data_IF_128034753518
#
_entry.id   IF_128034753518
#
_cell.length_a   1.000
_cell.length_b   1.000
_cell.length_c   1.000
_cell.angle_alpha   90.00
_cell.angle_beta   90.00
_cell.angle_gamma   90.00
#
_symmetry.space_group_name_H-M   'P 1'
#
loop_
_entity.id
_entity.type
_entity.pdbx_description
1 polymer ?
#
# COMPACT_ATOMS: atom_id res chain seq x y z
N UNK A 1 -45.61 -13.85 11.64
CA UNK A 1 -44.20 -13.61 11.73
C UNK A 1 -43.78 -12.28 12.25
N UNK A 2 -43.31 -12.01 13.16
CA UNK A 2 -42.96 -10.58 13.89
C UNK A 2 -41.77 -10.26 13.01
N UNK A 3 -41.82 -9.19 11.70
CA UNK A 3 -40.92 -8.79 11.17
C UNK A 3 -39.59 -7.98 12.08
N UNK A 4 -38.52 -9.12 12.12
CA UNK A 4 -37.13 -8.56 13.54
C UNK A 4 -37.01 -7.28 12.97
N UNK A 5 -36.39 -6.57 14.10
CA UNK A 5 -36.47 -5.24 14.32
C UNK A 5 -34.85 -4.73 13.39
N UNK A 6 -34.51 -5.64 13.49
CA UNK A 6 -33.11 -5.47 12.68
C UNK A 6 -33.63 -5.48 11.05
N UNK A 7 -34.49 -6.38 10.45
CA UNK A 7 -34.91 -6.05 9.30
C UNK A 7 -35.83 -4.93 8.62
N UNK A 8 -36.50 -4.31 10.18
CA UNK A 8 -36.92 -3.01 9.82
C UNK A 8 -35.95 -2.21 9.98
N UNK A 9 -34.94 -2.00 10.85
CA UNK A 9 -33.76 -1.05 10.39
C UNK A 9 -33.42 -1.01 9.22
N UNK A 10 -32.73 -2.16 8.85
CA UNK A 10 -32.08 -2.24 7.43
C UNK A 10 -32.94 -1.38 6.49
N UNK A 11 -33.99 -1.79 6.07
CA UNK A 11 -35.12 -1.69 4.79
C UNK A 11 -35.28 0.32 5.46
N UNK A 12 -35.40 0.79 6.65
CA UNK A 12 -35.45 1.75 6.88
C UNK A 12 -34.05 2.71 5.69
N UNK A 13 -32.72 2.62 6.03
CA UNK A 13 -31.91 3.20 5.19
C UNK A 13 -31.87 2.23 4.10
N UNK A 14 -32.60 1.22 3.57
CA UNK A 14 -32.51 1.23 2.09
C UNK A 14 -33.63 1.95 1.53
N UNK A 15 -34.81 2.24 2.45
CA UNK A 15 -35.37 3.59 1.71
C UNK A 15 -35.28 5.03 1.47
N UNK A 16 -34.08 4.95 2.99
CA UNK A 16 -33.43 6.47 2.58
C UNK A 16 -32.32 6.35 1.56
N UNK A 17 -31.88 5.51 0.91
CA UNK A 17 -30.82 5.49 -0.18
C UNK A 17 -31.77 5.45 -1.43
N UNK A 18 -32.84 5.30 -1.54
CA UNK A 18 -34.08 5.14 -2.62
C UNK A 18 -34.31 7.26 -2.46
N UNK A 19 -35.04 7.52 -1.58
CA UNK A 19 -35.17 8.52 -1.35
C UNK A 19 -34.21 9.66 -1.59
N UNK A 20 -33.24 9.52 -2.08
CA UNK A 20 -31.99 10.14 -2.01
C UNK A 20 -31.79 10.20 -3.79
N UNK A 21 -32.23 8.71 -3.93
CA UNK A 21 -31.90 8.49 -5.53
C UNK A 21 -33.24 9.51 -6.00
N UNK A 22 -33.84 9.13 -5.79
CA UNK A 22 -35.33 9.95 -6.15
C UNK A 22 -35.19 11.67 -6.40
N UNK A 23 -34.71 11.87 -5.21
CA UNK A 23 -34.15 13.19 -5.11
C UNK A 23 -33.03 13.69 -6.21
N UNK A 24 -32.42 13.06 -6.55
CA UNK A 24 -31.62 13.07 -7.33
C UNK A 24 -32.15 12.99 -8.94
N UNK A 25 -32.69 12.05 -9.15
CA UNK A 25 -33.63 12.10 -10.31
C UNK A 25 -34.66 13.36 -10.55
N UNK A 26 -34.92 13.70 -9.64
CA UNK A 26 -35.88 15.08 -9.66
C UNK A 26 -35.11 16.65 -9.95
N UNK A 27 -33.55 16.32 -9.78
CA UNK A 27 -32.45 17.27 -9.90
C UNK A 27 -32.72 18.08 -8.59
N UNK A 28 -32.96 17.80 -7.44
CA UNK A 28 -32.94 17.95 -6.25
C UNK A 28 -31.67 17.88 -5.12
N UNK A 29 -30.47 17.54 -6.02
CA UNK A 29 -28.92 17.34 -5.47
C UNK A 29 -28.75 18.44 -4.67
N UNK A 30 -28.88 19.42 -4.90
CA UNK A 30 -28.74 20.64 -3.60
C UNK A 30 -29.48 20.54 -2.59
N UNK A 31 -30.46 20.04 -2.76
CA UNK A 31 -31.05 19.45 -1.26
C UNK A 31 -30.84 18.30 -0.38
N UNK A 32 -29.92 17.51 -1.06
CA UNK A 32 -29.29 16.80 -0.28
C UNK A 32 -27.89 16.62 0.53
N UNK A 33 -27.58 16.30 1.78
CA UNK A 33 -26.21 15.92 2.67
C UNK A 33 -25.66 14.86 1.99
N UNK A 34 -24.23 15.76 1.33
CA UNK A 34 -23.36 14.62 1.44
C UNK A 34 -22.53 14.25 2.72
N UNK A 35 -22.97 14.96 3.70
CA UNK A 35 -22.61 14.03 5.37
C UNK A 35 -23.39 12.85 6.10
N UNK A 36 -24.65 12.99 5.28
CA UNK A 36 -25.54 11.84 5.44
C UNK A 36 -25.61 10.79 4.33
N UNK A 37 -25.22 10.90 3.32
CA UNK A 37 -25.03 10.28 1.95
C UNK A 37 -23.27 9.26 2.45
N UNK A 38 -22.84 10.01 3.14
CA UNK A 38 -21.60 9.29 3.88
C UNK A 38 -21.68 8.71 5.16
N UNK A 39 -22.84 8.89 5.50
CA UNK A 39 -22.83 8.07 7.29
C UNK A 39 -23.98 6.69 6.94
N UNK A 40 -24.67 7.07 5.75
CA UNK A 40 -25.15 5.83 4.86
C UNK A 40 -24.14 5.22 4.64
N UNK A 41 -23.17 5.52 3.79
CA UNK A 41 -22.39 4.49 3.08
C UNK A 41 -21.45 4.03 4.14
N UNK A 42 -20.93 4.65 5.16
CA UNK A 42 -20.77 3.66 6.47
C UNK A 42 -21.33 2.65 7.34
N UNK A 43 -22.95 2.97 7.28
CA UNK A 43 -23.58 2.47 7.57
C UNK A 43 -23.65 0.78 6.77
N UNK A 44 -24.17 1.28 5.55
CA UNK A 44 -24.03 -0.40 4.90
C UNK A 44 -22.88 -0.90 4.56
N UNK A 45 -21.27 -0.33 4.85
CA UNK A 45 -20.42 -0.94 4.71
C UNK A 45 -20.19 -1.82 5.94
N UNK A 46 -20.43 -1.33 7.23
CA UNK A 46 -20.60 -2.04 8.43
C UNK A 46 -21.42 -3.46 8.43
N UNK A 47 -22.96 -2.85 7.83
CA UNK A 47 -23.83 -4.55 8.11
C UNK A 47 -23.59 -4.83 6.87
N UNK A 48 -22.79 -4.79 5.78
CA UNK A 48 -22.56 -5.75 4.42
C UNK A 48 -21.71 -6.70 4.81
N UNK A 49 -20.39 -6.28 6.47
CA UNK A 49 -19.77 -7.23 6.06
C UNK A 49 -20.52 -8.02 7.16
N UNK A 50 -21.67 -7.96 8.12
CA UNK A 50 -21.63 -8.78 9.22
C UNK A 50 -23.17 -9.31 8.32
N UNK A 51 -23.91 -8.90 8.35
CA UNK A 51 -25.54 -9.30 7.86
C UNK A 51 -25.49 -9.50 6.26
N UNK A 52 -24.93 -9.40 5.47
CA UNK A 52 -24.56 -10.12 4.12
C UNK A 52 -23.99 -11.45 3.65
N UNK A 53 -24.21 -11.83 3.19
CA UNK A 53 -23.69 -13.61 2.89
C UNK A 53 -23.07 -13.49 4.16
N UNK A 54 -23.82 -14.04 5.08
CA UNK A 54 -22.88 -14.42 6.57
C UNK A 54 -22.60 -15.83 6.39
N UNK A 55 -20.96 -16.34 6.62
CA UNK A 55 -20.48 -17.70 6.93
C UNK A 55 -21.01 -18.20 7.68
N UNK A 56 -21.84 -19.66 7.39
CA UNK A 56 -22.70 -19.75 8.56
C UNK A 56 -22.05 -20.80 9.45
N UNK A 57 -20.50 -20.98 8.89
CA UNK A 57 -19.25 -22.13 9.97
C UNK A 57 -19.09 -20.94 11.17
N UNK A 58 -19.37 -19.70 11.08
CA UNK A 58 -19.26 -18.79 12.79
C UNK A 58 -19.93 -18.65 13.28
N UNK A 59 -21.09 -19.42 13.19
CA UNK A 59 -22.08 -19.60 14.32
C UNK A 59 -22.91 -20.17 14.61
N UNK A 60 -23.07 -21.01 15.75
CA UNK A 60 -23.53 -21.92 16.14
C UNK A 60 -25.09 -22.11 15.79
N UNK A 61 -25.52 -20.51 16.04
CA UNK A 61 -27.22 -20.91 15.90
C UNK A 61 -27.33 -19.31 14.70
N UNK A 62 -27.68 -19.54 13.59
CA UNK A 62 -28.17 -18.08 12.68
C UNK A 62 -29.63 -18.22 12.50
N UNK A 63 -30.31 -16.43 12.98
CA UNK A 63 -31.67 -16.45 12.97
C UNK A 63 -32.01 -16.70 11.15
N UNK A 64 -32.96 -17.39 11.67
CA UNK A 64 -34.14 -18.05 9.93
C UNK A 64 -34.14 -16.79 9.41
N UNK A 65 -35.34 -15.86 9.71
CA UNK A 65 -35.22 -14.55 8.99
C UNK A 65 -33.93 -13.58 8.40
N UNK A 66 -32.54 -13.81 8.90
CA UNK A 66 -31.68 -12.88 8.26
C UNK A 66 -30.96 -14.27 7.20
N UNK A 67 -30.86 -15.35 7.89
CA UNK A 67 -30.29 -16.78 6.55
C UNK A 67 -31.43 -16.60 5.58
N UNK A 68 -32.53 -16.50 5.25
CA UNK A 68 -33.95 -16.19 4.41
C UNK A 68 -33.70 -15.14 3.80
N UNK A 69 -33.18 -13.84 4.08
CA UNK A 69 -33.12 -12.27 3.56
C UNK A 69 -31.60 -12.66 2.75
N UNK A 70 -30.86 -12.82 3.40
CA UNK A 70 -29.17 -12.42 3.26
C UNK A 70 -28.25 -13.44 2.77
N UNK A 71 -28.80 -14.64 3.31
CA UNK A 71 -27.97 -16.20 2.65
C UNK A 71 -27.60 -16.11 1.62
N UNK A 72 -26.68 -17.12 1.16
CA UNK A 72 -25.91 -17.37 -0.05
C UNK A 72 -26.82 -17.40 -1.28
N UNK A 73 -27.85 -18.38 -1.12
CA UNK A 73 -28.59 -18.92 -2.16
C UNK A 73 -29.60 -18.76 -1.71
N UNK A 74 -29.97 -16.79 -1.78
CA UNK A 74 -31.40 -15.86 -1.78
C UNK A 74 -31.69 -15.30 -2.39
N UNK A 75 -32.64 -14.89 -3.05
CA UNK A 75 -32.99 -13.72 -3.73
C UNK A 75 -33.01 -12.28 -3.04
N UNK A 76 -33.04 -12.28 -2.15
CA UNK A 76 -32.56 -11.06 -0.82
C UNK A 76 -31.12 -11.00 -1.20
N UNK A 77 -30.10 -11.34 -0.57
CA UNK A 77 -29.01 -11.51 -1.25
C UNK A 77 -28.49 -10.82 -2.32
N UNK A 78 -29.37 -11.58 -3.61
CA UNK A 78 -28.99 -10.95 -5.25
C UNK A 78 -29.74 -9.69 -5.07
N UNK A 79 -31.17 -9.35 -4.78
CA UNK A 79 -31.08 -8.04 -4.89
C UNK A 79 -30.73 -7.06 -3.76
N UNK A 80 -29.92 -7.48 -3.28
CA UNK A 80 -29.58 -6.48 -1.89
C UNK A 80 -27.94 -6.21 -2.50
N UNK A 81 -27.20 -6.73 -3.25
CA UNK A 81 -25.89 -7.05 -3.96
C UNK A 81 -26.14 -6.04 -5.12
N UNK A 82 -27.58 -6.12 -6.14
CA UNK A 82 -27.65 -5.60 -6.90
C UNK A 82 -28.03 -4.26 -6.57
N UNK A 83 -28.88 -3.62 -5.61
CA UNK A 83 -29.42 -2.93 -4.87
C UNK A 83 -27.78 -2.06 -4.18
N UNK A 84 -27.33 -2.40 -3.72
CA UNK A 84 -25.52 -1.63 -3.26
C UNK A 84 -24.70 -1.02 -4.40
N UNK A 85 -25.02 -2.27 -5.13
CA UNK A 85 -24.06 -2.11 -6.75
C UNK A 85 -24.84 -0.40 -7.32
N UNK A 86 -25.67 -0.75 -7.82
CA UNK A 86 -26.45 0.54 -8.26
C UNK A 86 -26.36 2.19 -7.36
N UNK A 87 -26.06 1.92 -5.99
CA UNK A 87 -26.09 2.89 -5.15
C UNK A 87 -24.63 3.24 -5.01
N UNK A 88 -23.81 2.20 -5.22
CA UNK A 88 -22.37 2.59 -5.40
C UNK A 88 -22.47 3.54 -6.69
N UNK A 89 -22.92 3.28 -7.93
CA UNK A 89 -22.68 3.63 -9.05
C UNK A 89 -23.23 4.98 -9.33
N UNK A 90 -24.77 5.09 -8.68
CA UNK A 90 -25.10 6.27 -8.55
C UNK A 90 -24.56 7.28 -7.73
N UNK A 91 -23.71 7.37 -6.87
CA UNK A 91 -22.96 8.27 -5.94
C UNK A 91 -21.39 8.75 -6.64
N UNK A 92 -20.72 7.26 -7.52
CA UNK A 92 -19.87 7.66 -7.95
C UNK A 92 -19.85 8.67 -9.36
N UNK A 93 -21.28 8.81 -9.69
CA UNK A 93 -22.07 9.54 -11.00
C UNK A 93 -22.21 11.04 -11.07
N UNK A 94 -22.26 11.44 -9.45
CA UNK A 94 -23.00 12.36 -8.77
C UNK A 94 -22.84 13.64 -8.26
N UNK A 95 -21.80 12.68 -7.25
CA UNK A 95 -20.98 12.99 -6.20
C UNK A 95 -19.15 13.44 -6.55
N UNK A 96 -19.16 13.39 -7.37
CA UNK A 96 -18.04 13.67 -8.08
C UNK A 96 -17.10 15.04 -7.48
N UNK A 97 -17.61 15.86 -6.68
CA UNK A 97 -16.79 16.88 -5.96
C UNK A 97 -16.99 16.59 -4.78
N UNK A 98 -17.29 15.72 -4.60
CA UNK A 98 -17.21 15.29 -2.63
C UNK A 98 -16.26 13.86 -2.38
N UNK A 99 -15.02 14.26 -2.14
CA UNK A 99 -14.31 13.48 -1.89
C UNK A 99 -14.19 12.49 -0.75
N UNK A 100 -14.63 13.20 0.47
CA UNK A 100 -15.51 11.71 1.72
C UNK A 100 -15.73 11.01 1.44
N UNK A 101 -17.24 11.35 0.71
CA UNK A 101 -18.15 10.36 0.43
C UNK A 101 -18.10 9.23 -1.07
N UNK A 102 -16.78 10.12 -2.21
CA UNK A 102 -16.38 9.34 -2.81
C UNK A 102 -15.57 7.54 -1.69
N UNK A 103 -15.02 8.65 -1.18
CA UNK A 103 -14.08 7.66 -0.37
C UNK A 103 -15.05 6.33 0.37
N UNK A 104 -16.04 7.24 1.39
CA UNK A 104 -16.91 5.93 2.03
C UNK A 104 -17.58 4.95 1.01
N UNK A 105 -18.07 5.73 -0.67
CA UNK A 105 -18.52 4.68 -1.20
C UNK A 105 -17.77 3.34 -1.92
N UNK A 106 -16.67 4.16 -2.43
CA UNK A 106 -15.47 2.66 -2.95
C UNK A 106 -15.03 2.04 -1.69
N UNK A 107 -15.15 2.44 -0.13
CA UNK A 107 -14.75 1.59 0.87
C UNK A 107 -16.27 0.50 0.88
N UNK A 108 -17.42 0.99 0.88
CA UNK A 108 -18.67 0.25 0.80
C UNK A 108 -17.90 -0.89 -0.37
N UNK A 109 -17.66 -0.29 -1.57
CA UNK A 109 -17.13 -1.09 -2.70
C UNK A 109 -16.41 -2.44 -2.33
N UNK A 110 -15.05 -2.03 -2.04
CA UNK A 110 -14.07 -2.84 -1.43
C UNK A 110 -14.44 -3.80 -0.10
N UNK A 111 -15.86 -3.51 0.73
CA UNK A 111 -16.41 -4.29 1.55
C UNK A 111 -16.94 -5.48 1.12
N UNK A 112 -17.56 -5.14 0.13
CA UNK A 112 -18.30 -6.14 -0.70
C UNK A 112 -17.51 -7.55 -1.63
N UNK A 113 -16.27 -6.96 -1.95
CA UNK A 113 -15.54 -7.77 -2.18
C UNK A 113 -14.13 -8.77 -1.70
N UNK A 114 -13.85 -7.98 -0.51
CA UNK A 114 -12.80 -8.42 0.08
C UNK A 114 -12.83 -9.80 1.08
N UNK A 115 -13.64 -10.01 0.61
CA UNK A 115 -14.02 -12.02 0.74
C UNK A 115 -14.22 -12.75 -0.38
N UNK A 116 -13.86 -13.67 -0.56
CA UNK A 116 -13.53 -14.24 -2.06
C UNK A 116 -14.62 -14.99 -2.36
N UNK A 117 -15.49 -15.07 -1.15
CA UNK A 117 -16.90 -15.68 -1.65
C UNK A 117 -17.79 -14.53 -2.14
N UNK A 118 -17.65 -13.69 -1.41
CA UNK A 118 -19.11 -12.18 -2.07
C UNK A 118 -18.26 -12.05 -2.99
N UNK A 119 -17.03 -11.69 -3.71
CA UNK A 119 -16.38 -11.66 -4.62
C UNK A 119 -16.94 -12.55 -6.02
N UNK A 120 -16.82 -13.69 -5.77
CA UNK A 120 -17.56 -14.52 -6.66
C UNK A 120 -19.09 -14.79 -6.79
N UNK A 121 -20.06 -14.29 -6.01
CA UNK A 121 -20.83 -14.03 -6.10
C UNK A 121 -21.42 -12.36 -6.26
N UNK A 122 -20.24 -11.53 -6.54
CA UNK A 122 -20.51 -9.99 -7.46
C UNK A 122 -20.33 -10.27 -8.44
N UNK A 123 -19.41 -10.65 -8.73
CA UNK A 123 -19.13 -11.47 -10.49
C UNK A 123 -20.15 -11.67 -11.12
N UNK A 124 -20.77 -12.11 -10.53
CA UNK A 124 -22.22 -12.61 -11.62
C UNK A 124 -23.15 -11.72 -12.12
N UNK A 125 -22.94 -10.43 -11.12
CA UNK A 125 -23.52 -9.45 -11.82
C UNK A 125 -22.92 -8.41 -12.70
N UNK A 126 -23.62 -7.70 -14.05
CA UNK A 126 -23.51 -7.27 -15.30
C UNK A 126 -22.69 -5.94 -14.53
N UNK A 127 -23.46 -5.35 -13.63
CA UNK A 127 -23.36 -4.14 -12.67
C UNK A 127 -21.20 -4.17 -12.47
N UNK A 128 -21.28 -5.07 -12.28
CA UNK A 128 -19.74 -4.78 -11.50
C UNK A 128 -18.95 -4.90 -13.02
N UNK A 129 -19.52 -5.89 -13.96
CA UNK A 129 -18.61 -6.02 -15.51
C UNK A 129 -18.79 -4.20 -16.41
N UNK A 130 -19.91 -3.74 -15.78
CA UNK A 130 -20.17 -2.35 -16.45
C UNK A 130 -19.24 -1.30 -16.04
N UNK A 131 -18.69 -1.57 -14.57
CA UNK A 131 -17.53 -0.58 -13.99
C UNK A 131 -16.80 -1.11 -14.49
N UNK A 132 -16.24 -2.31 -14.56
CA UNK A 132 -14.75 -2.37 -14.83
C UNK A 132 -15.11 -2.16 -16.31
N UNK A 133 -15.65 -2.23 -17.46
CA UNK A 133 -15.59 -1.94 -18.72
C UNK A 133 -15.50 -0.31 -19.05
N UNK A 134 -15.81 0.49 -17.88
CA UNK A 134 -16.26 1.87 -17.98
C UNK A 134 -15.20 2.70 -17.32
N UNK A 135 -14.36 1.93 -16.29
CA UNK A 135 -12.75 2.36 -16.21
C UNK A 135 -12.15 1.94 -17.51
N UNK A 136 -11.87 0.68 -17.73
CA UNK A 136 -11.00 0.36 -18.83
C UNK A 136 -11.10 1.25 -20.31
N UNK A 137 -12.42 1.71 -20.43
CA UNK A 137 -12.94 2.67 -21.68
C UNK A 137 -12.39 3.65 -21.23
N UNK A 138 -12.24 4.28 -20.14
CA UNK A 138 -12.34 5.68 -19.39
C UNK A 138 -12.91 6.75 -19.62
N UNK A 139 -14.35 5.89 -19.35
CA UNK A 139 -15.81 6.80 -19.66
C UNK A 139 -16.70 7.30 -18.81
N UNK A 140 -17.03 8.42 -18.48
CA UNK A 140 -17.90 9.11 -17.51
C UNK A 140 -18.99 7.85 -17.24
N UNK A 141 -19.16 8.28 -15.52
CA UNK A 141 -18.89 8.56 -14.78
C UNK A 141 -17.04 8.60 -14.12
N UNK A 142 -17.01 7.70 -14.40
CA UNK A 142 -15.89 6.87 -13.82
C UNK A 142 -13.97 7.95 -14.00
N UNK A 143 -14.50 8.30 -15.45
CA UNK A 143 -13.20 9.12 -15.69
C UNK A 143 -13.27 10.59 -15.27
N UNK A 144 -14.01 11.09 -14.69
CA UNK A 144 -14.22 11.94 -14.26
C UNK A 144 -13.82 12.03 -12.27
N UNK A 145 -13.79 10.68 -12.21
CA UNK A 145 -13.59 10.49 -10.74
C UNK A 145 -11.69 11.59 -10.02
N UNK A 146 -11.45 12.26 -8.99
CA UNK A 146 -10.45 12.28 -8.40
C UNK A 146 -9.50 11.53 -8.74
N UNK A 147 -8.17 11.82 -8.58
CA UNK A 147 -7.19 10.82 -8.74
C UNK A 147 -6.87 9.92 -7.36
N UNK A 148 -7.34 10.12 -5.88
CA UNK A 148 -6.86 9.63 -5.32
C UNK A 148 -8.21 8.96 -4.96
N UNK A 149 -9.60 8.65 -5.00
CA UNK A 149 -10.69 7.78 -4.70
C UNK A 149 -10.59 6.40 -5.69
N UNK A 150 -9.42 7.03 -7.13
CA UNK A 150 -9.42 5.25 -7.70
C UNK A 150 -8.83 4.59 -7.27
N UNK A 151 -7.46 4.58 -6.15
CA UNK A 151 -7.24 3.93 -5.37
C UNK A 151 -7.78 3.06 -4.89
N UNK A 152 -9.19 3.03 -4.23
CA UNK A 152 -9.65 2.07 -4.10
C UNK A 152 -10.96 1.63 -5.02
N UNK A 153 -11.36 1.85 -5.89
CA UNK A 153 -12.06 1.69 -6.86
C UNK A 153 -11.09 0.56 -7.71
N UNK A 154 -9.91 0.82 -8.18
CA UNK A 154 -9.01 -0.52 -8.44
C UNK A 154 -8.60 -1.29 -7.40
N UNK A 155 -8.71 -1.36 -6.63
CA UNK A 155 -8.44 -2.45 -5.41
C UNK A 155 -9.19 -2.85 -5.05
N UNK A 156 -10.54 -2.44 -5.72
CA UNK A 156 -12.12 -3.48 -5.32
C UNK A 156 -11.94 -4.33 -6.72
N UNK A 157 -11.78 -3.77 -7.94
CA UNK A 157 -11.93 -4.45 -8.97
C UNK A 157 -10.84 -5.74 -9.32
N UNK A 158 -9.73 -5.48 -8.63
CA UNK A 158 -8.34 -6.34 -8.60
C UNK A 158 -9.15 -7.41 -7.67
N UNK A 159 -9.47 -6.69 -6.66
CA UNK A 159 -10.07 -8.31 -5.59
C UNK A 159 -11.36 -8.99 -5.87
N UNK A 160 -12.05 -7.99 -6.53
CA UNK A 160 -12.96 -9.37 -7.77
C UNK A 160 -12.50 -10.10 -8.76
N UNK A 161 -11.45 -9.36 -9.01
CA UNK A 161 -11.02 -10.82 -10.38
C UNK A 161 -10.94 -12.24 -9.44
N UNK A 162 -10.77 -12.00 -8.59
CA UNK A 162 -10.40 -13.34 -7.85
C UNK A 162 -11.72 -14.35 -7.69
N UNK A 163 -12.79 -13.66 -7.66
CA UNK A 163 -13.91 -13.78 -7.92
C UNK A 163 -14.73 -14.57 -9.15
N UNK A 164 -13.87 -14.02 -9.97
CA UNK A 164 -14.32 -14.53 -11.92
C UNK A 164 -13.98 -16.04 -12.07
N UNK A 165 -14.65 -16.43 -12.31
CA UNK A 165 -14.49 -17.85 -13.30
C UNK A 165 -13.96 -17.75 -14.51
N UNK A 166 -12.77 -19.08 -14.00
CA UNK A 166 -12.18 -19.42 -15.01
C UNK A 166 -11.84 -18.94 -16.62
N UNK A 167 -12.92 -19.07 -16.99
CA UNK A 167 -13.45 -19.08 -18.40
C UNK A 167 -13.10 -17.61 -19.01
N UNK A 168 -13.65 -16.54 -17.88
CA UNK A 168 -13.72 -15.35 -18.25
C UNK A 168 -12.77 -14.61 -17.35
N UNK A 169 -11.80 -15.16 -16.82
CA UNK A 169 -10.64 -14.73 -15.87
C UNK A 169 -9.52 -13.66 -16.69
N UNK A 170 -9.01 -14.10 -18.23
CA UNK A 170 -8.35 -13.55 -18.78
C UNK A 170 -9.10 -11.93 -19.62
N UNK A 171 -10.18 -12.13 -19.91
CA UNK A 171 -11.15 -11.30 -20.33
C UNK A 171 -11.11 -10.02 -19.24
N UNK A 172 -11.20 -10.35 -18.27
CA UNK A 172 -11.87 -9.64 -16.92
C UNK A 172 -9.96 -9.02 -16.71
N UNK A 173 -9.35 -9.69 -16.46
CA UNK A 173 -7.55 -9.15 -16.33
C UNK A 173 -7.52 -8.05 -17.41
N UNK A 174 -7.69 -8.74 -18.82
CA UNK A 174 -7.57 -7.31 -19.79
C UNK A 174 -8.11 -6.01 -19.50
N UNK A 175 -9.54 -6.61 -19.06
CA UNK A 175 -10.12 -5.17 -18.79
C UNK A 175 -9.60 -4.16 -18.00
N UNK A 176 -9.36 -4.47 -16.93
CA UNK A 176 -9.04 -4.02 -15.79
C UNK A 176 -7.24 -3.74 -16.18
N UNK A 177 -6.47 -4.68 -15.87
CA UNK A 177 -4.80 -4.29 -16.13
C UNK A 177 -4.40 -3.67 -17.36
N UNK A 178 -4.67 -4.34 -18.67
CA UNK A 178 -3.96 -3.60 -19.77
C UNK A 178 -4.41 -2.50 -20.42
N UNK A 179 -5.70 -1.90 -20.44
CA UNK A 179 -5.98 -0.33 -20.29
C UNK A 179 -5.10 -0.06 -19.29
N UNK A 180 -5.02 0.43 -17.85
CA UNK A 180 -4.04 0.88 -17.16
C UNK A 180 -2.49 1.00 -17.35
N UNK A 181 -2.00 -0.23 -17.79
CA UNK A 181 -0.96 -0.26 -18.12
C UNK A 181 -0.50 0.56 -19.59
N UNK A 182 -1.59 0.13 -20.39
CA UNK A 182 -1.66 0.76 -21.88
C UNK A 182 -1.29 2.00 -21.99
N UNK A 183 -2.35 2.97 -21.08
CA UNK A 183 -2.06 4.26 -20.92
C UNK A 183 -0.92 4.80 -20.20
N UNK A 184 -0.42 4.06 -18.95
CA UNK A 184 0.59 4.39 -18.75
C UNK A 184 2.10 4.48 -19.46
N UNK A 185 2.48 3.35 -20.31
CA UNK A 185 3.23 2.81 -21.06
C UNK A 185 3.37 4.22 -22.26
N UNK A 186 1.93 4.65 -23.06
CA UNK A 186 1.62 5.41 -23.75
C UNK A 186 2.68 6.91 -23.33
N UNK A 187 2.16 7.45 -22.11
CA UNK A 187 2.57 8.55 -21.49
C UNK A 187 4.03 8.27 -21.57
N UNK A 188 4.78 7.26 -20.91
CA UNK A 188 6.59 7.01 -20.73
C UNK A 188 7.13 7.06 -21.78
N UNK A 189 6.39 6.02 -22.96
CA UNK A 189 7.16 6.05 -24.17
C UNK A 189 6.86 7.07 -25.31
N UNK A 190 6.55 8.29 -25.29
CA UNK A 190 6.32 9.47 -25.91
C UNK A 190 7.79 9.66 -26.44
N UNK A 191 7.91 9.86 -27.52
CA UNK A 191 9.36 10.36 -28.05
C UNK A 191 9.84 11.55 -27.43
N UNK A 192 9.10 12.26 -27.39
CA UNK A 192 9.47 14.15 -26.58
C UNK A 192 8.83 13.81 -24.96
N UNK A 193 8.88 12.92 -24.27
CA UNK A 193 8.49 13.00 -23.15
C UNK A 193 9.12 13.33 -21.95
N UNK A 194 10.70 13.86 -22.05
CA UNK A 194 11.33 14.81 -21.22
C UNK A 194 10.56 16.13 -21.83
N UNK A 195 10.63 16.17 -22.96
CA UNK A 195 9.86 17.98 -23.02
C UNK A 195 9.01 18.20 -22.27
N UNK A 196 7.40 16.94 -22.32
CA UNK A 196 5.96 17.47 -21.78
C UNK A 196 5.83 16.72 -20.77
N UNK A 197 6.62 15.91 -20.08
CA UNK A 197 6.11 15.49 -18.73
C UNK A 197 6.24 16.44 -17.67
N UNK A 198 6.89 17.64 -17.72
CA UNK A 198 6.58 19.04 -17.01
C UNK A 198 4.70 19.83 -17.38
N UNK A 199 4.36 19.09 -18.54
CA UNK A 199 3.10 19.65 -18.47
C UNK A 199 1.92 19.13 -17.91
N UNK A 200 1.10 19.87 -16.89
CA UNK A 200 0.54 19.70 -16.08
C UNK A 200 -0.60 18.67 -16.14
N UNK A 201 -1.41 18.45 -17.76
CA UNK A 201 -2.15 17.71 -18.21
C UNK A 201 -1.45 16.28 -17.85
N UNK A 202 0.16 16.23 -18.55
CA UNK A 202 0.82 14.74 -18.11
C UNK A 202 0.97 14.41 -16.71
N UNK A 203 1.32 15.23 -16.17
CA UNK A 203 1.20 15.27 -14.23
C UNK A 203 0.24 14.84 -13.89
N UNK A 204 -1.04 15.63 -14.13
CA UNK A 204 -2.43 14.67 -13.47
C UNK A 204 -2.66 13.79 -14.04
N UNK A 205 -2.44 12.88 -15.26
CA UNK A 205 -2.63 11.75 -15.66
C UNK A 205 -2.33 10.74 -15.08
N UNK A 206 -0.41 11.11 -14.87
CA UNK A 206 0.35 10.15 -14.30
C UNK A 206 -0.06 9.68 -12.70
N UNK A 207 -0.12 11.05 -12.11
CA UNK A 207 -0.68 10.89 -10.39
C UNK A 207 -1.91 10.30 -10.66
N UNK A 208 -3.15 10.16 -11.28
CA UNK A 208 -4.27 9.15 -11.24
C UNK A 208 -3.62 8.39 -11.75
N UNK A 209 -2.86 7.43 -12.72
CA UNK A 209 -2.47 6.36 -12.91
C UNK A 209 -1.44 5.70 -11.80
N UNK A 210 -0.75 6.17 -11.15
CA UNK A 210 -0.02 6.30 -9.97
C UNK A 210 -0.95 5.57 -8.73
N UNK A 211 -1.99 6.42 -8.85
CA UNK A 211 -2.72 6.30 -7.44
C UNK A 211 -4.03 5.12 -7.86
N UNK A 212 -3.79 4.91 -8.93
CA UNK A 212 -4.90 3.64 -9.86
C UNK A 212 -3.90 2.41 -9.44
N UNK A 213 -2.44 2.42 -9.48
CA UNK A 213 -1.55 1.35 -9.58
C UNK A 213 -1.11 1.13 -8.10
N UNK A 214 -1.08 2.25 -7.51
CA UNK A 214 -1.44 1.80 -5.78
C UNK A 214 -2.77 0.79 -5.25
N UNK A 215 -3.92 1.15 -5.63
CA UNK A 215 -5.30 0.30 -5.48
C UNK A 215 -4.57 -1.03 -6.11
N UNK A 216 -4.42 -1.12 -7.09
CA UNK A 216 -4.27 -2.81 -8.17
C UNK A 216 -3.31 -3.59 -6.78
N UNK A 217 -2.03 -2.87 -6.50
CA UNK A 217 -1.11 -3.16 -5.71
C UNK A 217 -1.61 -4.01 -4.13
N UNK A 218 -2.38 -3.22 -3.78
CA UNK A 218 -3.54 -3.50 -2.36
C UNK A 218 -4.46 -4.07 -2.89
N UNK A 219 -5.08 -4.57 -3.39
CA UNK A 219 -5.29 -6.13 -4.08
C UNK A 219 -4.93 -7.02 -4.47
N UNK A 220 -3.55 -7.06 -4.09
CA UNK A 220 -2.92 -8.34 -4.32
C UNK A 220 -3.60 -9.29 -3.10
N UNK A 221 -3.42 -10.73 -3.83
CA UNK A 221 -3.94 -11.93 -3.28
C UNK A 221 -3.06 -13.15 -3.57
N UNK A 222 -3.03 -13.96 -2.62
CA UNK A 222 -2.18 -15.45 -3.56
C UNK A 222 -2.52 -15.80 -4.65
N UNK A 223 -3.64 -15.84 -4.89
CA UNK A 223 -4.75 -16.30 -6.35
C UNK A 223 -4.06 -15.60 -7.03
N UNK A 224 -3.34 -14.26 -7.12
CA UNK A 224 -3.47 -13.36 -8.31
C UNK A 224 -2.05 -12.89 -7.96
N UNK A 225 -1.06 -12.81 -7.36
CA UNK A 225 0.22 -12.40 -7.00
C UNK A 225 1.15 -12.37 -8.29
N UNK A 226 1.35 -13.95 -8.39
CA UNK A 226 2.76 -13.96 -9.93
C UNK A 226 1.78 -13.45 -11.20
N UNK A 227 0.69 -13.34 -11.22
CA UNK A 227 -0.08 -12.10 -12.04
C UNK A 227 0.05 -10.81 -12.51
N UNK A 228 -0.05 -10.27 -11.03
CA UNK A 228 0.37 -8.94 -10.40
C UNK A 228 1.64 -8.59 -10.70
N UNK A 229 2.56 -9.73 -9.73
CA UNK A 229 3.87 -9.24 -9.88
C UNK A 229 5.01 -9.15 -11.14
N UNK A 230 4.60 -9.74 -12.64
CA UNK A 230 4.32 -10.09 -13.78
C UNK A 230 4.28 -8.72 -14.38
N UNK A 231 3.25 -7.96 -13.92
CA UNK A 231 2.36 -6.54 -14.36
C UNK A 231 3.44 -5.60 -13.84
N UNK A 232 3.60 -5.58 -12.49
CA UNK A 232 4.04 -4.17 -11.65
C UNK A 232 5.51 -4.18 -11.89
N UNK A 233 6.54 -5.56 -12.25
CA UNK A 233 7.96 -5.34 -12.45
C UNK A 233 8.43 -4.46 -13.61
N UNK A 234 7.60 -4.57 -15.01
CA UNK A 234 8.31 -3.32 -15.82
C UNK A 234 7.47 -2.31 -15.36
N UNK A 235 6.76 -1.82 -15.04
CA UNK A 235 6.28 -0.59 -14.08
C UNK A 235 7.08 0.16 -13.23
N UNK A 236 7.60 -1.22 -12.49
CA UNK A 236 7.95 -0.40 -11.19
C UNK A 236 9.81 -0.06 -11.95
N UNK A 237 10.32 -0.31 -12.78
CA UNK A 237 11.28 -0.05 -13.71
C UNK A 237 11.04 1.39 -14.49
N UNK A 238 10.04 1.63 -14.68
CA UNK A 238 10.20 3.05 -15.90
C UNK A 238 9.97 3.94 -14.44
N UNK A 239 9.10 3.53 -13.26
CA UNK A 239 8.79 4.36 -12.34
C UNK A 239 10.18 5.32 -11.77
N UNK A 240 11.49 3.72 -11.81
CA UNK A 240 12.37 4.46 -11.20
C UNK A 240 13.02 5.71 -12.56
N UNK A 241 12.97 5.11 -13.47
CA UNK A 241 13.55 6.37 -14.69
C UNK A 241 12.44 7.82 -14.08
N UNK A 242 11.46 7.62 -13.57
CA UNK A 242 10.31 8.60 -13.78
C UNK A 242 11.18 9.36 -12.46
N UNK A 243 12.14 8.98 -11.20
CA UNK A 243 11.87 9.50 -10.51
C UNK A 243 13.62 10.69 -10.87
N UNK A 244 14.12 10.21 -12.05
CA UNK A 244 15.17 10.93 -12.43
C UNK A 244 14.35 12.39 -13.24
N UNK A 245 13.36 12.25 -14.05
CA UNK A 245 12.60 13.24 -14.67
C UNK A 245 11.50 14.17 -13.50
N UNK A 246 11.29 13.97 -12.56
CA UNK A 246 10.26 14.19 -11.97
C UNK A 246 10.87 14.35 -10.40
N UNK A 247 11.93 14.35 -9.78
CA UNK A 247 12.71 14.45 -9.05
C UNK A 247 12.65 16.45 -8.42
N UNK A 248 12.23 16.82 -9.30
CA UNK A 248 11.53 18.28 -8.17
C UNK A 248 10.36 18.60 -8.40
N UNK A 249 9.22 17.41 -8.27
CA UNK A 249 8.05 17.74 -8.49
C UNK A 249 6.98 16.44 -6.87
N UNK A 250 7.11 17.38 -6.23
CA UNK A 250 6.88 16.92 -5.13
C UNK A 250 5.27 16.15 -5.08
N UNK A 251 4.26 15.83 -5.97
CA UNK A 251 3.32 15.38 -6.10
C UNK A 251 3.59 14.02 -6.61
N UNK A 252 4.42 13.83 -7.08
CA UNK A 252 4.99 12.34 -8.15
C UNK A 252 6.12 11.51 -7.69
N UNK A 253 7.07 12.03 -6.91
CA UNK A 253 8.04 11.22 -6.45
C UNK A 253 7.15 10.36 -4.68
N UNK A 254 6.81 10.93 -4.17
CA UNK A 254 6.28 10.57 -3.22
C UNK A 254 5.11 9.75 -3.70
N UNK A 255 4.40 9.59 -4.29
CA UNK A 255 3.73 8.61 -4.84
C UNK A 255 4.27 7.30 -5.69
N UNK A 256 5.71 7.83 -6.71
CA UNK A 256 6.18 6.71 -7.20
C UNK A 256 6.53 6.00 -6.13
N UNK A 257 7.41 6.35 -4.76
CA UNK A 257 7.96 5.75 -3.96
C UNK A 257 6.75 5.00 -2.88
N UNK A 258 5.44 5.40 -2.58
CA UNK A 258 4.59 5.13 -2.17
C UNK A 258 3.95 3.53 -2.94
N UNK A 259 3.92 3.32 -4.27
CA UNK A 259 3.50 2.92 -5.17
C UNK A 259 4.90 1.76 -5.17
N UNK A 260 5.93 1.42 -4.97
CA UNK A 260 7.08 0.81 -4.66
C UNK A 260 6.83 -0.06 -3.29
N UNK A 261 6.51 0.79 -2.19
CA UNK A 261 6.53 0.53 -0.63
C UNK A 261 5.13 -0.67 -1.19
N UNK A 262 4.05 -0.33 -1.71
CA UNK A 262 2.57 -0.85 -1.47
C UNK A 262 2.82 -2.62 -2.16
N UNK A 263 3.48 -2.10 -3.39
CA UNK A 263 3.96 -3.64 -3.87
C UNK A 263 4.99 -4.63 -2.84
N UNK A 264 5.66 -3.36 -2.62
CA UNK A 264 6.63 -4.04 -1.39
C UNK A 264 5.89 -5.34 -0.49
N UNK A 265 5.39 -4.45 0.42
CA UNK A 265 4.62 -4.53 1.65
C UNK A 265 4.00 -5.47 1.21
N UNK A 266 2.73 -5.97 0.05
CA UNK A 266 1.94 -6.41 -0.08
C UNK A 266 2.33 -8.01 -0.39
N UNK A 267 3.37 -7.90 -1.71
CA UNK A 267 3.84 -9.17 -2.50
C UNK A 267 5.33 -9.80 -2.24
N UNK A 268 6.06 -9.00 -1.61
CA UNK A 268 7.47 -9.42 -1.09
C UNK A 268 7.35 -10.77 -0.21
N UNK A 269 6.31 -10.77 0.98
CA UNK A 269 6.43 -12.47 1.70
C UNK A 269 5.73 -13.39 0.85
N UNK A 270 5.49 -13.42 -0.26
CA UNK A 270 5.11 -14.21 -1.03
C UNK A 270 5.52 -14.76 -2.16
N UNK A 271 6.76 -13.88 -2.69
CA UNK A 271 7.49 -14.33 -3.75
C UNK A 271 8.29 -15.08 -3.36
N UNK A 272 8.68 -15.93 -4.47
CA UNK A 272 10.12 -17.00 -4.59
C UNK A 272 11.30 -16.14 -4.68
N UNK A 273 12.81 -16.17 -4.63
CA UNK A 273 13.77 -16.27 -4.21
C UNK A 273 14.13 -14.76 -5.37
N UNK A 274 14.26 -15.47 -6.59
CA UNK A 274 14.42 -14.83 -7.61
C UNK A 274 13.25 -13.28 -8.23
N UNK A 275 12.06 -14.44 -8.01
CA UNK A 275 11.60 -12.36 -8.02
C UNK A 275 11.75 -11.52 -6.55
N UNK A 276 11.78 -12.09 -5.76
CA UNK A 276 12.39 -11.36 -4.73
C UNK A 276 13.74 -10.13 -4.86
N UNK A 277 14.43 -11.38 -5.67
CA UNK A 277 15.82 -10.42 -5.92
C UNK A 277 15.64 -9.48 -6.55
N UNK A 278 14.75 -9.44 -7.72
CA UNK A 278 14.55 -8.43 -8.72
C UNK A 278 14.39 -7.34 -7.99
N UNK A 279 12.99 -7.39 -7.33
CA UNK A 279 12.34 -6.67 -6.15
C UNK A 279 13.44 -5.26 -4.93
N UNK A 280 14.44 -6.23 -4.50
CA UNK A 280 15.15 -6.02 -3.80
C UNK A 280 16.56 -4.70 -4.59
N UNK A 281 16.62 -5.42 -5.87
CA UNK A 281 18.00 -4.65 -7.02
C UNK A 281 16.99 -3.43 -7.42
N UNK A 282 15.41 -3.27 -7.73
CA UNK A 282 14.78 -2.60 -8.22
C UNK A 282 14.76 -1.24 -6.71
N UNK A 283 14.26 -2.07 -5.83
CA UNK A 283 14.55 -0.73 -5.10
C UNK A 283 15.77 0.08 -3.68
N UNK A 284 16.76 -0.83 -4.33
CA UNK A 284 18.00 0.00 -4.27
C UNK A 284 17.93 0.92 -5.16
N UNK A 285 17.93 0.90 -6.66
CA UNK A 285 17.60 1.55 -7.42
C UNK A 285 17.17 2.70 -7.22
N UNK A 286 15.66 2.46 -6.72
CA UNK A 286 15.22 3.83 -6.78
C UNK A 286 15.45 4.38 -5.72
N UNK A 287 16.00 4.19 -4.32
CA UNK A 287 17.10 4.93 -3.26
C UNK A 287 17.96 5.14 -3.84
N UNK A 288 18.85 4.67 -4.26
CA UNK A 288 20.01 5.87 -5.46
C UNK A 288 19.34 7.15 -6.03
N UNK A 289 18.72 6.44 -7.00
CA UNK A 289 17.85 7.66 -8.08
C UNK A 289 17.64 8.72 -7.28
N UNK A 290 16.80 8.64 -5.98
CA UNK A 290 16.25 9.85 -5.07
C UNK A 290 17.45 10.85 -4.32
N UNK A 291 18.70 9.15 -3.87
CA UNK A 291 19.67 10.07 -3.27
C UNK A 291 20.40 10.92 -4.18
N UNK A 292 20.68 11.04 -5.71
CA UNK A 292 21.24 11.25 -6.72
C UNK A 292 20.82 13.00 -6.51
N UNK A 293 19.83 12.95 -6.57
CA UNK A 293 18.83 14.38 -6.81
C UNK A 293 18.82 15.43 -5.78
N UNK A 294 18.97 14.26 -4.36
CA UNK A 294 18.80 15.35 -3.28
C UNK A 294 19.75 15.67 -2.31
N UNK A 295 20.95 14.79 -2.40
CA UNK A 295 22.50 14.89 -1.79
C UNK A 295 22.95 16.14 -1.99
N UNK A 296 22.99 16.79 -1.02
CA UNK A 296 23.88 18.19 -1.23
C UNK A 296 22.33 19.32 -1.50
N UNK A 297 21.56 18.99 -1.77
CA UNK A 297 20.60 19.53 -1.72
C UNK A 297 20.10 20.61 -0.39
N UNK A 298 20.31 21.90 -0.69
CA UNK A 298 19.93 22.86 0.38
C UNK A 298 18.40 23.32 0.38
N UNK A 299 17.29 23.01 1.29
CA UNK A 299 16.24 23.36 1.44
C UNK A 299 16.02 24.92 2.02
N UNK A 300 15.55 25.57 1.61
CA UNK A 300 15.29 27.16 1.33
C UNK A 300 14.05 27.73 2.21
N UNK A 301 13.03 26.55 2.44
CA UNK A 301 11.65 27.15 3.54
C UNK A 301 11.17 25.96 4.37
N UNK A 302 10.35 25.92 4.89
CA UNK A 302 9.89 24.87 5.71
C UNK A 302 9.32 23.74 5.05
N UNK A 303 8.17 23.81 3.57
CA UNK A 303 7.26 23.52 3.33
C UNK A 303 8.34 22.28 2.36
N UNK A 304 9.65 22.76 1.95
CA UNK A 304 10.58 22.03 1.44
C UNK A 304 10.82 20.94 2.50
N UNK A 305 11.04 21.26 3.71
CA UNK A 305 11.69 20.62 4.95
C UNK A 305 10.51 19.32 5.27
N UNK A 306 9.23 19.55 5.43
CA UNK A 306 7.96 18.96 5.26
C UNK A 306 8.09 17.87 3.93
N UNK A 307 8.21 18.28 3.03
CA UNK A 307 8.36 17.61 1.69
C UNK A 307 9.61 16.35 1.47
N UNK A 308 11.01 16.69 2.35
CA UNK A 308 11.58 15.85 2.16
C UNK A 308 11.28 15.00 3.11
N UNK A 309 10.94 15.36 4.67
CA UNK A 309 10.64 14.61 5.46
C UNK A 309 9.49 13.42 5.13
N UNK A 310 8.89 13.91 4.52
CA UNK A 310 7.78 12.45 4.09
C UNK A 310 8.28 11.79 2.91
N UNK A 311 8.94 12.12 2.41
CA UNK A 311 9.97 11.17 1.29
C UNK A 311 10.93 10.59 1.76
N UNK A 312 11.74 10.71 3.01
CA UNK A 312 12.15 9.90 3.62
C UNK A 312 11.86 8.99 4.80
N UNK A 313 10.67 9.04 5.19
CA UNK A 313 9.78 8.42 5.80
C UNK A 313 9.28 7.50 4.70
N UNK A 314 9.04 7.24 3.48
CA UNK A 314 8.51 7.03 2.74
C UNK A 314 9.82 5.66 2.49
N UNK A 315 10.79 6.27 2.27
CA UNK A 315 12.01 5.13 2.30
C UNK A 315 12.49 4.46 3.06
N UNK A 316 12.00 4.69 4.87
CA UNK A 316 12.73 4.72 5.90
C UNK A 316 11.63 3.29 5.75
N UNK A 317 10.24 3.40 5.94
CA UNK A 317 9.24 2.72 5.63
C UNK A 317 9.79 1.94 4.35
N UNK A 318 10.03 1.80 3.10
CA UNK A 318 10.57 0.66 2.31
C UNK A 318 11.46 -0.24 2.89
N UNK A 319 12.66 0.13 3.72
CA UNK A 319 13.53 -0.01 3.96
C UNK A 319 13.12 -1.37 4.69
N UNK A 320 12.18 -0.80 5.96
CA UNK A 320 11.29 -2.05 6.82
C UNK A 320 10.86 -3.49 6.49
N UNK A 321 10.19 -2.14 5.35
CA UNK A 321 9.36 -3.67 4.67
C UNK A 321 10.28 -4.56 3.47
N UNK A 322 11.05 -4.31 3.67
CA UNK A 322 12.38 -5.42 2.93
C UNK A 322 12.37 -6.21 3.77
N UNK A 323 12.79 -6.29 4.79
CA UNK A 323 13.60 -6.71 6.05
C UNK A 323 12.01 -7.86 6.53
N UNK A 324 10.93 -8.02 6.12
CA UNK A 324 9.60 -8.35 6.36
C UNK A 324 9.73 -9.82 5.96
N UNK A 325 10.45 -9.97 5.15
CA UNK A 325 10.48 -11.45 4.57
C UNK A 325 11.49 -12.42 5.62
N UNK A 326 12.07 -11.74 6.28
CA UNK A 326 13.05 -12.53 6.75
C UNK A 326 12.51 -13.23 8.30
N UNK A 327 11.31 -12.55 8.55
CA UNK A 327 10.62 -12.85 9.99
C UNK A 327 9.62 -13.90 9.32
N UNK A 328 8.87 -13.50 7.72
CA UNK A 328 7.43 -13.72 7.34
C UNK A 328 7.84 -14.42 5.79
N UNK A 329 8.09 -15.39 5.57
CA UNK A 329 8.53 -15.94 4.33
C UNK A 329 7.42 -17.25 4.06
N UNK A 330 5.96 -16.52 3.41
CA UNK A 330 5.51 -17.41 2.68
C UNK A 330 5.51 -18.33 1.25
N UNK A 331 6.44 -17.56 0.73
CA UNK A 331 6.85 -18.50 -0.58
C UNK A 331 6.97 -20.32 -0.01
N UNK A 332 6.60 -20.48 -1.66
CA UNK A 332 6.39 -21.77 -1.43
C UNK A 332 8.18 -22.56 -1.75
N UNK A 333 8.59 -23.53 -0.88
CA UNK A 333 9.52 -24.30 -1.02
C UNK A 333 10.19 -24.45 -2.68
N UNK A 334 9.30 -25.01 -3.00
CA UNK A 334 9.19 -25.57 -4.75
C UNK A 334 9.76 -24.33 -5.41
N UNK A 335 9.91 -23.35 -5.13
CA UNK A 335 10.59 -21.74 -6.16
C UNK A 335 11.93 -21.72 -5.44
N UNK A 336 12.06 -22.83 -4.47
CA UNK A 336 13.35 -22.18 -3.93
C UNK A 336 14.90 -22.83 -5.46
N UNK A 337 14.97 -22.75 -6.00
CA UNK A 337 15.89 -22.39 -7.04
C UNK A 337 17.69 -22.46 -6.87
N UNK A 338 17.96 -23.34 -5.76
CA UNK A 338 19.51 -23.38 -5.60
C UNK A 338 20.20 -22.36 -6.19
N UNK A 339 20.88 -21.01 -6.29
CA UNK A 339 21.40 -20.76 -7.03
C UNK A 339 23.22 -21.21 -7.22
N UNK A 340 23.21 -21.75 -8.35
CA UNK A 340 24.45 -22.68 -8.33
C UNK A 340 25.61 -22.09 -8.51
N UNK A 341 25.56 -20.79 -8.43
CA UNK A 341 27.39 -19.69 -8.36
C UNK A 341 26.46 -18.35 -8.13
N UNK A 342 27.25 -17.90 -6.86
CA UNK A 342 27.80 -16.72 -6.51
C UNK A 342 27.02 -15.26 -6.90
N UNK A 343 26.92 -14.71 -5.61
CA UNK A 343 26.56 -13.32 -4.84
C UNK A 343 24.79 -12.98 -4.58
N UNK A 344 24.86 -13.81 -3.57
CA UNK A 344 23.40 -13.57 -2.90
C UNK A 344 23.67 -12.28 -2.28
N UNK A 345 22.87 -11.13 -3.25
CA UNK A 345 21.85 -10.44 -2.90
C UNK A 345 20.82 -10.19 -1.80
N UNK A 346 21.33 -10.10 -0.09
CA UNK A 346 20.13 -10.53 0.59
C UNK A 346 19.29 -9.26 0.74
N UNK A 347 18.20 -9.39 1.53
CA UNK A 347 17.25 -8.09 2.21
C UNK A 347 17.96 -7.43 2.81
N UNK A 348 18.66 -8.03 4.17
CA UNK A 348 19.71 -7.32 4.80
C UNK A 348 21.06 -6.17 4.05
N UNK A 349 21.58 -6.45 3.16
CA UNK A 349 22.54 -6.02 2.49
C UNK A 349 21.27 -4.92 1.57
N UNK A 350 20.78 -5.07 0.95
CA UNK A 350 19.79 -3.80 0.18
C UNK A 350 19.54 -2.85 1.22
N UNK A 351 18.92 -3.12 2.66
CA UNK A 351 18.78 -2.49 3.29
C UNK A 351 19.95 -1.80 4.27
N UNK A 352 21.05 -2.04 4.59
CA UNK A 352 21.99 -1.94 5.00
C UNK A 352 22.45 -0.47 3.84
N UNK A 353 22.82 -0.82 2.86
CA UNK A 353 23.41 -0.20 1.81
C UNK A 353 22.18 1.09 1.58
N UNK A 354 20.68 0.77 1.55
CA UNK A 354 19.88 2.27 1.31
C UNK A 354 19.83 2.85 2.73
N UNK A 355 20.31 2.18 3.69
CA UNK A 355 19.95 3.08 4.94
C UNK A 355 21.91 3.98 4.92
N UNK A 356 22.87 3.53 4.38
CA UNK A 356 23.49 4.42 4.09
C UNK A 356 23.75 5.30 2.91
N UNK A 357 22.55 5.10 2.36
CA UNK A 357 22.11 6.27 1.29
C UNK A 357 21.03 7.26 1.70
N UNK A 358 20.96 7.03 2.48
CA UNK A 358 19.37 7.74 2.90
C UNK A 358 20.20 8.61 4.51
N UNK A 359 20.50 8.08 5.14
CA UNK A 359 21.79 8.55 6.33
C UNK A 359 22.09 10.50 6.28
N UNK A 360 22.86 10.60 4.92
CA UNK A 360 23.59 11.70 4.39
C UNK A 360 22.51 12.99 4.48
N UNK A 361 21.00 12.31 4.02
CA UNK A 361 19.81 12.96 3.52
C UNK A 361 19.41 13.46 5.01
N UNK A 362 19.22 12.39 6.22
CA UNK A 362 18.78 12.64 7.02
C UNK A 362 20.00 14.29 8.10
N UNK A 363 19.04 15.30 8.45
CA UNK A 363 19.77 16.01 9.59
C UNK A 363 19.21 16.11 10.96
N UNK A 364 19.78 16.56 11.81
CA UNK A 364 19.65 16.70 13.02
C UNK A 364 17.87 17.23 13.32
N UNK A 365 17.33 18.05 12.68
CA UNK A 365 16.48 18.98 12.64
C UNK A 365 15.17 17.76 12.34
N UNK A 366 15.29 16.94 11.22
CA UNK A 366 14.19 15.45 9.93
C UNK A 366 14.48 14.75 11.60
N UNK A 367 15.58 14.55 12.23
CA UNK A 367 15.43 13.43 13.30
C UNK A 367 14.20 14.26 14.78
N UNK A 368 14.16 15.53 14.97
CA UNK A 368 13.23 16.13 15.80
C UNK A 368 11.34 15.35 15.38
N UNK A 369 11.55 15.34 14.30
CA UNK A 369 9.67 14.74 13.56
C UNK A 369 9.76 13.34 15.03
N UNK A 370 8.88 13.04 15.34
CA UNK A 370 8.81 11.54 16.10
C UNK A 370 8.89 10.43 15.12
N UNK A 371 7.94 10.42 14.41
CA UNK A 371 7.41 9.43 13.39
C UNK A 371 8.41 8.85 12.64
N UNK A 372 9.55 9.93 12.10
CA UNK A 372 11.14 9.24 11.44
C UNK A 372 11.73 8.58 12.46
N UNK A 373 11.60 9.58 13.42
CA UNK A 373 12.79 9.22 14.46
C UNK A 373 12.60 7.72 14.85
N UNK A 374 11.07 7.46 14.92
CA UNK A 374 11.10 6.26 15.46
C UNK A 374 11.23 5.07 14.35
N UNK A 375 10.58 5.26 13.48
CA UNK A 375 10.99 4.44 12.26
C UNK A 375 12.74 4.11 12.18
N UNK A 376 13.56 5.22 12.31
CA UNK A 376 14.89 5.04 11.96
C UNK A 376 15.42 3.93 13.01
N UNK A 377 14.96 4.09 14.43
CA UNK A 377 15.62 3.24 15.30
C UNK A 377 14.80 1.92 15.62
N UNK A 378 13.57 1.65 14.52
CA UNK A 378 12.76 0.80 14.65
C UNK A 378 13.75 -0.31 13.69
N UNK A 379 14.12 0.14 12.71
CA UNK A 379 14.77 -0.30 11.82
C UNK A 379 16.16 -0.94 12.20
N UNK A 380 16.89 -0.10 12.98
CA UNK A 380 18.25 -0.60 13.45
C UNK A 380 18.51 -1.43 14.33
N UNK A 381 17.44 -1.53 15.17
CA UNK A 381 16.69 -2.20 16.31
C UNK A 381 16.48 -3.69 15.06
N UNK A 382 15.81 -3.83 14.47
CA UNK A 382 15.84 -5.03 13.71
C UNK A 382 16.92 -5.76 12.72
N UNK A 383 17.36 -4.57 12.56
CA UNK A 383 18.62 -5.23 11.89
C UNK A 383 19.78 -5.79 13.01
N UNK A 384 20.24 -5.10 13.78
CA UNK A 384 21.08 -5.57 15.03
C UNK A 384 20.41 -7.02 15.79
N UNK A 385 18.61 -7.08 15.76
CA UNK A 385 18.77 -8.09 16.40
C UNK A 385 19.01 -9.58 15.34
N UNK A 386 17.98 -9.82 14.25
CA UNK A 386 18.36 -10.86 13.12
C UNK A 386 19.49 -10.68 12.14
N UNK A 387 20.20 -9.74 12.23
CA UNK A 387 21.48 -9.37 11.44
C UNK A 387 22.67 -8.69 12.05
N UNK A 388 22.89 -9.06 13.36
CA UNK A 388 23.79 -8.70 14.07
C UNK A 388 25.37 -8.66 12.83
N UNK A 389 25.43 -10.23 13.11
CA UNK A 389 26.92 -10.50 12.06
C UNK A 389 26.95 -9.52 10.87
N UNK A 390 26.01 -8.71 10.41
CA UNK A 390 26.59 -7.41 9.23
C UNK A 390 27.07 -6.19 9.82
N UNK A 391 26.85 -5.99 11.09
CA UNK A 391 27.59 -4.96 11.74
C UNK A 391 29.07 -5.14 11.65
N UNK A 392 29.32 -6.26 11.75
CA UNK A 392 30.97 -6.55 11.82
C UNK A 392 31.29 -6.07 10.50
N UNK A 393 30.93 -6.23 9.58
CA UNK A 393 31.20 -6.17 7.91
C UNK A 393 31.13 -4.96 7.56
N UNK A 394 30.59 -3.88 8.20
CA UNK A 394 30.08 -2.56 7.64
C UNK A 394 31.32 -1.95 7.20
N UNK A 395 31.28 -0.83 6.44
CA UNK A 395 31.92 0.27 6.11
C UNK A 395 32.28 0.85 7.72
N UNK A 396 33.52 1.47 8.65
CA UNK A 396 33.77 1.70 9.60
C UNK A 396 32.92 3.11 9.33
N UNK A 397 32.93 4.39 8.36
CA UNK A 397 32.06 5.29 8.35
C UNK A 397 30.30 4.80 8.80
N UNK A 398 29.96 3.97 8.49
CA UNK A 398 29.05 4.15 8.67
C UNK A 398 28.42 3.56 10.23
N UNK A 399 29.35 2.09 10.07
CA UNK A 399 29.18 1.80 11.38
C UNK A 399 29.31 2.66 12.64
N UNK A 400 30.42 4.34 12.67
CA UNK A 400 30.36 5.07 13.38
C UNK A 400 29.37 6.17 13.68
N UNK A 401 28.99 6.16 12.13
CA UNK A 401 27.63 7.32 12.15
C UNK A 401 26.35 6.37 12.94
N UNK A 402 25.77 5.16 12.92
CA UNK A 402 25.01 4.19 13.55
C UNK A 402 25.27 4.47 14.71
N UNK A 403 26.62 4.03 15.52
CA UNK A 403 27.04 4.00 16.32
C UNK A 403 26.55 5.07 17.50
N UNK A 404 27.07 6.32 16.57
CA UNK A 404 26.61 7.64 17.38
C UNK A 404 25.49 8.33 17.28
N UNK A 405 24.35 7.10 16.44
CA UNK A 405 22.93 7.89 16.19
C UNK A 405 22.29 7.00 17.88
N UNK A 406 22.78 5.89 18.02
CA UNK A 406 22.49 5.09 19.02
C UNK A 406 22.89 5.69 20.57
N UNK A 407 23.65 6.21 20.24
CA UNK A 407 23.94 7.07 21.47
C UNK A 407 23.66 8.24 21.69
N UNK A 408 23.00 9.22 20.50
CA UNK A 408 22.38 10.41 20.64
C UNK A 408 20.84 9.42 20.90
N UNK A 409 20.13 8.53 20.81
CA UNK A 409 19.31 7.47 21.23
C UNK A 409 18.78 7.85 22.68
N UNK A 410 19.89 7.19 23.00
CA UNK A 410 19.79 7.30 24.83
C UNK A 410 19.49 8.11 25.44
N UNK A 411 19.59 9.50 24.84
CA UNK A 411 19.88 10.83 25.53
C UNK A 411 18.40 11.62 25.84
N UNK A 412 17.87 12.07 24.34
CA UNK A 412 17.47 13.10 22.95
C UNK A 412 16.14 12.67 23.35
N UNK A 413 16.18 11.65 22.57
CA UNK A 413 14.50 11.23 22.10
C UNK A 413 13.96 10.69 23.03
N UNK A 414 13.46 10.43 23.61
CA UNK A 414 12.48 9.91 24.97
C UNK A 414 12.55 8.85 25.03
N UNK A 415 12.05 7.95 26.13
CA UNK A 415 11.72 6.81 26.34
C UNK A 415 11.81 5.55 25.40
N UNK A 416 11.36 5.32 24.59
CA UNK A 416 11.02 4.29 23.76
C UNK A 416 12.10 4.44 23.25
N UNK A 417 12.64 5.53 22.23
CA UNK A 417 14.11 5.95 21.07
C UNK A 417 15.34 4.76 22.57
N UNK A 418 15.35 5.84 23.75
CA UNK A 418 16.69 4.88 24.56
C UNK A 418 16.04 3.28 24.84
N UNK A 419 14.73 3.23 24.65
CA UNK A 419 14.31 1.44 24.88
C UNK A 419 15.26 1.38 23.87
N UNK A 420 14.75 1.00 22.38
CA UNK A 420 15.24 0.68 21.01
C UNK A 420 16.72 1.15 21.35
N UNK A 421 17.42 1.74 21.57
CA UNK A 421 18.62 1.85 21.72
C UNK A 421 19.43 0.77 22.79
N UNK A 422 18.53 0.70 23.68
CA UNK A 422 19.53 -0.54 24.53
C UNK A 422 19.11 -1.93 23.86
N UNK A 423 18.11 -1.81 23.47
CA UNK A 423 17.90 -2.80 22.57
C UNK A 423 18.71 -3.59 21.44
N UNK A 424 19.15 -2.50 21.23
CA UNK A 424 20.22 -2.30 19.93
C UNK A 424 21.46 -2.91 20.60
N UNK A 425 22.08 -1.92 21.53
CA UNK A 425 23.26 -2.43 22.50
C UNK A 425 23.11 -4.07 22.93
N UNK A 426 22.21 -4.35 23.37
CA UNK A 426 22.34 -5.50 23.76
C UNK A 426 22.28 -6.65 22.70
N UNK A 427 21.79 -5.96 21.56
CA UNK A 427 22.22 -7.71 20.70
C UNK A 427 23.28 -7.59 20.03
N UNK A 428 23.99 -6.31 19.54
CA UNK A 428 24.95 -7.03 19.31
C UNK A 428 26.22 -6.86 20.63
N UNK A 429 25.92 -6.48 21.52
CA UNK A 429 27.06 -6.88 22.25
C UNK A 429 27.13 -8.38 22.59
N UNK A 430 25.98 -9.35 23.08
CA UNK A 430 25.50 -10.51 23.23
C UNK A 430 26.00 -11.50 21.62
N UNK A 431 26.02 -10.79 20.20
CA UNK A 431 26.75 -11.18 18.80
C UNK A 431 27.96 -11.04 19.28
N UNK A 432 28.83 -9.83 20.13
CA UNK A 432 30.34 -9.65 19.92
C UNK A 432 30.77 -10.95 20.89
N UNK A 433 30.08 -10.91 21.99
CA UNK A 433 30.43 -12.09 23.39
C UNK A 433 30.56 -13.24 22.50
N UNK A 434 29.26 -14.02 21.59
CA UNK A 434 28.80 -15.40 21.71
C UNK A 434 29.83 -15.47 20.28
N UNK A 435 30.77 -14.54 19.73
CA UNK A 435 31.31 -14.87 18.02
C UNK A 435 32.47 -14.54 19.00
N UNK A 436 33.26 -14.38 19.39
CA UNK A 436 34.45 -14.17 20.28
C UNK A 436 35.37 -12.90 19.53
N UNK A 437 34.07 -11.60 19.14
CA UNK A 437 35.17 -10.87 18.22
C UNK A 437 35.63 -9.97 19.10
N UNK A 438 36.97 -10.25 19.78
CA UNK A 438 37.82 -9.37 20.63
C UNK A 438 38.61 -8.61 19.78
N UNK A 439 38.65 -7.01 19.95
CA UNK A 439 39.65 -6.30 19.62
C UNK A 439 38.99 -5.76 17.88
N UNK A 440 37.72 -5.70 17.72
CA UNK A 440 36.86 -5.56 16.15
C UNK A 440 36.56 -4.21 16.23
N UNK A 441 35.92 -2.96 15.78
CA UNK A 441 35.51 -1.51 16.11
C UNK A 441 34.13 -1.68 16.83
N UNK A 442 33.35 -2.85 16.17
CA UNK A 442 32.51 -3.52 17.34
C UNK A 442 32.55 -3.73 18.47
N UNK A 443 33.23 -4.05 18.76
CA UNK A 443 33.54 -4.35 20.38
C UNK A 443 34.19 -2.95 20.96
N UNK A 444 35.13 -2.30 20.26
CA UNK A 444 35.62 -1.23 20.79
C UNK A 444 34.24 -0.09 21.12
N UNK A 445 32.96 0.19 20.32
CA UNK A 445 32.25 0.58 20.60
C UNK A 445 31.14 0.08 21.62
N UNK A 446 31.06 -0.88 21.49
CA UNK A 446 30.55 -1.61 22.90
C UNK A 446 31.02 -1.41 24.28
N UNK A 447 32.15 -1.63 24.02
CA UNK A 447 32.79 -0.92 25.20
C UNK A 447 32.86 0.21 25.76
N UNK A 448 32.65 0.91 24.97
CA UNK A 448 31.87 2.74 25.06
C UNK A 448 30.78 2.67 25.91
N UNK A 449 29.74 2.14 25.36
CA UNK A 449 28.41 1.86 25.76
C UNK A 449 28.70 1.85 27.50
N UNK A 450 29.28 0.89 27.55
CA UNK A 450 29.53 0.33 29.10
C UNK A 450 29.60 1.33 29.89
N UNK A 451 30.62 2.23 29.24
CA UNK A 451 30.89 3.50 30.27
C UNK A 451 30.03 4.67 30.57
N UNK A 452 29.01 4.63 29.48
CA UNK A 452 27.72 5.23 29.11
C UNK A 452 26.34 5.35 30.09
N UNK A 453 26.23 3.77 29.97
CA UNK A 453 25.48 2.91 30.52
C UNK A 453 25.67 2.76 32.04
N UNK A 454 26.57 2.10 32.58
CA UNK A 454 27.17 2.09 34.10
C UNK A 454 27.94 3.35 34.72
#
# INVERSE_FOLDING_TARGET
MSFSSLLKLISAVFRLCEVEKQAISAKLSEALSPQVGSSVMCFLRRWCRAYLLPDETYYTNISPAISASFGRDTDGAQWTVSFLLDKIISNLALWTSEISLLEDTLQLLVSLVDQRPKAIFLTKSDLLWNIAKQESNHQPPLSLLPSKPRRSLLKALVLAGSGVEDNLKENYWNCVLKSLHDRFHHIVSQENFPRVAQLVGIKTALITILESLCGVAEGTRIDNLQRLFSFFLPILQDCVRLLDVYHNCEDVVPLIIELINEVVQKQLCYLGEANSRKLYELCLSAIQMYSKHNLGRRTVGDDEEEERYNDILLMMELLTNLLSKDFMDFSDPAEEVFPENGGQVSASDVVLFGLNTIIPLMNEELLTFPTLCAQYFKLVTFLAEIHAEKFSSLPENLLNSLMASVELGLSRFGTDISRMSLEIITSLASHVFQSNQSGTILHSHMANFLKVIM
#
